data_IF_925362254104
#
_entry.id   IF_925362254104
#
_cell.length_a   1.000
_cell.length_b   1.000
_cell.length_c   1.000
_cell.angle_alpha   90.00
_cell.angle_beta   90.00
_cell.angle_gamma   90.00
#
_symmetry.space_group_name_H-M   'P 1'
#
loop_
_entity.id
_entity.type
_entity.pdbx_description
1 polymer ?
#
# COMPACT_ATOMS: atom_id res chain seq x y z
N UNK A 1 50.18 1.36 0.37
CA UNK A 1 50.12 0.66 1.67
C UNK A 1 49.26 1.38 2.42
N UNK A 2 47.85 0.49 2.91
CA UNK A 2 47.01 1.50 3.63
C UNK A 2 47.25 1.23 5.08
N UNK A 3 47.41 1.28 6.11
CA UNK A 3 47.84 0.91 7.43
C UNK A 3 46.44 1.61 8.05
N UNK A 4 45.79 -0.22 8.58
CA UNK A 4 44.32 -0.11 9.00
C UNK A 4 45.33 -0.15 10.58
N UNK A 5 44.73 0.67 11.31
CA UNK A 5 45.17 0.57 12.82
C UNK A 5 43.78 -0.61 13.83
N UNK A 6 44.15 -1.00 14.66
CA UNK A 6 42.86 -1.96 15.30
C UNK A 6 41.94 -1.26 15.75
N UNK A 7 40.95 -1.40 15.72
CA UNK A 7 40.05 -0.90 16.48
C UNK A 7 39.36 -2.03 17.41
N UNK A 8 40.12 -2.35 18.77
CA UNK A 8 39.18 -3.35 19.56
C UNK A 8 37.77 -2.93 19.76
N UNK A 9 37.24 -3.57 20.29
CA UNK A 9 35.66 -4.38 20.17
C UNK A 9 35.45 -3.31 21.62
N UNK A 10 34.03 -3.11 21.62
CA UNK A 10 32.54 -3.61 22.35
C UNK A 10 31.46 -3.23 21.19
N UNK A 11 30.25 -4.07 21.38
CA UNK A 11 29.31 -4.08 20.63
C UNK A 11 28.42 -3.20 20.04
N UNK A 12 28.61 -2.68 18.56
CA UNK A 12 27.89 -1.79 17.93
C UNK A 12 26.40 -2.72 17.82
N UNK A 13 25.22 -2.54 18.91
CA UNK A 13 24.25 -2.56 18.31
C UNK A 13 23.46 -1.55 17.25
N UNK A 14 23.23 -2.17 16.09
CA UNK A 14 22.27 -1.27 15.55
C UNK A 14 21.20 -1.14 15.76
N UNK A 15 20.25 -0.74 16.25
CA UNK A 15 18.63 -0.91 16.25
C UNK A 15 18.36 -0.16 14.92
N UNK A 16 17.12 -0.18 14.61
CA UNK A 16 16.88 -0.13 13.16
C UNK A 16 15.93 1.29 12.93
N UNK A 17 16.67 2.48 13.27
CA UNK A 17 16.39 3.86 12.74
C UNK A 17 17.25 4.58 12.70
N UNK A 18 17.52 5.24 11.19
CA UNK A 18 19.03 6.24 10.74
C UNK A 18 19.13 7.55 12.21
N UNK A 19 20.35 7.50 12.00
CA UNK A 19 21.17 9.04 12.33
C UNK A 19 22.23 9.40 11.14
N UNK A 20 22.61 10.36 10.29
CA UNK A 20 23.35 10.57 9.34
C UNK A 20 24.58 10.79 9.88
N UNK A 21 25.38 10.26 8.96
CA UNK A 21 27.23 9.89 8.60
C UNK A 21 27.86 11.03 9.87
N UNK A 22 29.26 10.60 10.01
CA UNK A 22 30.30 11.06 8.80
C UNK A 22 31.14 10.07 8.65
N UNK A 23 31.02 8.71 7.94
CA UNK A 23 31.75 8.33 7.58
C UNK A 23 31.70 7.79 6.10
N UNK A 24 32.39 8.22 5.35
CA UNK A 24 32.64 8.39 3.94
C UNK A 24 32.71 6.85 2.87
N UNK A 25 31.68 6.08 3.59
CA UNK A 25 31.31 4.51 3.26
C UNK A 25 30.46 5.16 1.75
N UNK A 26 30.44 4.51 0.68
CA UNK A 26 29.43 4.66 -0.81
C UNK A 26 28.46 3.92 -0.15
N UNK A 27 27.48 4.78 0.41
CA UNK A 27 26.19 4.48 0.31
C UNK A 27 25.35 3.41 -0.71
N UNK A 28 25.10 2.41 -0.85
CA UNK A 28 24.10 2.17 -1.69
C UNK A 28 22.56 2.15 -1.35
N UNK A 29 22.17 3.49 -1.76
CA UNK A 29 20.87 3.96 -1.33
C UNK A 29 20.05 2.68 -2.22
N UNK A 30 19.52 1.79 -1.27
CA UNK A 30 18.82 0.91 -2.01
C UNK A 30 17.17 1.53 -2.22
N UNK A 31 16.95 1.91 -3.36
CA UNK A 31 15.76 2.72 -3.60
C UNK A 31 14.82 1.42 -3.69
N UNK A 32 13.41 1.26 -2.89
CA UNK A 32 12.19 0.04 -3.33
C UNK A 32 11.93 0.76 -4.88
N UNK A 33 11.98 -0.65 -5.63
CA UNK A 33 11.38 -0.30 -7.26
C UNK A 33 10.48 0.37 -6.80
N UNK A 34 9.96 1.48 -7.70
CA UNK A 34 8.36 1.91 -7.58
C UNK A 34 7.71 1.73 -7.00
N UNK A 35 7.16 2.70 -6.20
CA UNK A 35 5.86 3.24 -5.30
C UNK A 35 4.60 2.41 -6.49
N UNK A 36 3.74 1.64 -5.96
CA UNK A 36 2.99 1.76 -7.11
C UNK A 36 1.77 3.01 -7.22
N UNK A 37 2.19 3.11 -8.70
CA UNK A 37 1.15 4.51 -9.02
C UNK A 37 0.12 4.43 -8.45
N UNK A 38 -0.88 3.39 -8.16
CA UNK A 38 -1.77 3.24 -7.47
C UNK A 38 -2.44 2.03 -6.71
N UNK A 39 -3.10 2.42 -5.62
CA UNK A 39 -3.26 1.25 -4.63
C UNK A 39 -4.93 1.39 -4.46
N UNK A 40 -5.46 0.03 -4.24
CA UNK A 40 -6.36 0.07 -4.13
C UNK A 40 -6.85 -0.89 -2.64
N UNK A 41 -7.80 -0.11 -1.73
CA UNK A 41 -8.07 -0.42 -0.59
C UNK A 41 -9.24 -1.26 -0.30
N UNK A 42 -9.38 -2.43 -0.21
CA UNK A 42 -10.90 -3.44 0.64
C UNK A 42 -10.67 -3.15 1.53
N UNK A 43 -11.97 -2.54 1.93
CA UNK A 43 -12.23 -2.01 3.59
C UNK A 43 -13.45 -2.57 3.77
N UNK A 44 -13.55 -3.32 5.20
CA UNK A 44 -14.57 -4.25 6.12
C UNK A 44 -14.93 -2.86 7.13
N UNK A 45 -16.45 -1.91 6.23
CA UNK A 45 -17.22 -1.10 7.50
C UNK A 45 -18.24 -2.33 8.29
N UNK A 46 -17.89 -2.08 10.00
CA UNK A 46 -19.02 -2.65 10.39
C UNK A 46 -20.04 -1.55 10.71
N UNK A 47 -21.50 -1.41 10.63
CA UNK A 47 -22.02 -0.45 11.60
C UNK A 47 -22.81 -1.08 12.34
N UNK A 48 -23.09 -0.33 13.52
CA UNK A 48 -23.66 -1.42 14.64
C UNK A 48 -24.98 0.33 14.90
N UNK A 49 -26.37 -0.55 14.64
CA UNK A 49 -27.29 0.59 15.23
C UNK A 49 -27.57 1.01 16.61
N UNK A 50 -28.68 1.80 17.05
CA UNK A 50 -29.29 1.68 17.98
C UNK A 50 -29.82 0.87 18.88
N UNK A 51 -30.27 -0.48 17.81
CA UNK A 51 -30.71 -1.22 18.63
C UNK A 51 -29.57 -2.87 18.90
N UNK A 52 -28.11 -1.84 18.59
CA UNK A 52 -27.25 -3.19 18.56
C UNK A 52 -27.26 -4.17 17.16
N UNK A 53 -27.61 -3.94 16.17
CA UNK A 53 -27.62 -4.80 14.96
C UNK A 53 -26.55 -4.08 14.46
N UNK A 54 -25.77 -5.24 14.19
CA UNK A 54 -24.57 -5.09 13.38
C UNK A 54 -24.64 -5.43 11.78
N UNK A 55 -24.35 -4.45 10.67
CA UNK A 55 -24.11 -4.58 9.78
C UNK A 55 -23.15 -4.45 9.24
N UNK A 56 -22.52 -5.38 8.88
CA UNK A 56 -20.89 -5.35 7.73
C UNK A 56 -21.40 -4.83 6.18
N UNK A 57 -20.28 -4.41 6.11
CA UNK A 57 -20.40 -3.70 4.47
C UNK A 57 -19.09 -3.70 4.28
N UNK A 58 -18.75 -4.40 3.06
CA UNK A 58 -17.42 -4.23 2.25
C UNK A 58 -17.50 -3.37 1.31
N UNK A 59 -16.70 -2.22 1.43
CA UNK A 59 -16.23 -1.48 0.39
C UNK A 59 -14.57 -1.03 -0.23
N UNK A 60 -14.98 -0.42 -1.40
CA UNK A 60 -13.58 -0.22 -2.11
C UNK A 60 -13.05 1.67 -1.83
N UNK A 61 -11.44 1.80 -1.11
CA UNK A 61 -10.91 3.22 -0.86
C UNK A 61 -10.19 2.88 -1.85
N UNK A 62 -9.54 4.33 -2.92
CA UNK A 62 -8.64 4.47 -4.00
C UNK A 62 -8.19 5.07 -2.61
N UNK A 63 -6.35 4.56 -2.81
CA UNK A 63 -5.33 5.03 -2.31
C UNK A 63 -4.78 5.26 -2.92
N UNK A 64 -5.06 6.58 -4.21
CA UNK A 64 -3.79 6.69 -4.70
C UNK A 64 -2.98 8.36 -4.65
N UNK A 65 -1.68 8.22 -4.09
CA UNK A 65 -0.85 9.25 -4.46
C UNK A 65 -1.04 10.36 -5.42
N UNK A 66 -1.54 11.76 -5.04
CA UNK A 66 -2.13 12.96 -5.88
C UNK A 66 -1.51 13.08 -6.92
N UNK A 67 -0.12 12.38 -7.49
CA UNK A 67 0.29 12.42 -9.16
C UNK A 67 0.08 11.89 -10.14
N UNK A 68 -0.99 10.69 -9.90
CA UNK A 68 -1.50 9.57 -10.23
C UNK A 68 -2.92 9.48 -10.29
N UNK A 69 -3.59 10.70 -9.75
CA UNK A 69 -4.65 11.09 -9.76
C UNK A 69 -5.37 11.48 -11.25
N UNK A 70 -4.79 11.92 -11.91
CA UNK A 70 -4.85 13.08 -12.99
C UNK A 70 -4.93 11.58 -14.04
N UNK A 71 -4.03 10.47 -14.01
CA UNK A 71 -4.49 9.62 -15.55
C UNK A 71 -5.78 8.66 -14.91
N UNK A 72 -6.03 8.38 -13.61
CA UNK A 72 -7.26 7.55 -13.05
C UNK A 72 -8.44 7.57 -12.65
N UNK A 73 -8.60 9.22 -12.90
CA UNK A 73 -9.70 9.99 -12.56
C UNK A 73 -11.32 9.20 -12.36
N UNK A 74 -11.61 8.71 -12.73
CA UNK A 74 -12.77 7.77 -13.47
C UNK A 74 -12.73 6.20 -12.29
N UNK A 75 -11.42 5.77 -12.37
CA UNK A 75 -11.31 4.85 -11.60
C UNK A 75 -11.70 4.90 -10.27
N UNK A 76 -11.13 6.38 -9.39
CA UNK A 76 -11.07 6.91 -8.05
C UNK A 76 -12.70 6.92 -7.92
N UNK A 77 -13.85 8.04 -9.20
CA UNK A 77 -14.57 8.40 -8.50
C UNK A 77 -15.37 7.31 -8.80
N UNK A 78 -15.49 6.61 -9.84
CA UNK A 78 -16.47 5.12 -10.00
C UNK A 78 -16.13 4.23 -9.24
N UNK A 79 -15.19 3.98 -9.33
CA UNK A 79 -14.45 2.00 -8.74
C UNK A 79 -15.19 2.04 -7.32
N UNK A 80 -15.66 2.99 -6.17
CA UNK A 80 -16.31 2.38 -4.96
C UNK A 80 -17.63 2.07 -5.48
N UNK A 81 -18.49 2.64 -6.32
CA UNK A 81 -19.69 2.49 -6.71
C UNK A 81 -20.02 1.47 -7.83
N UNK A 82 -18.56 1.45 -8.32
CA UNK A 82 -19.07 0.03 -9.84
C UNK A 82 -18.59 -1.46 -8.64
N UNK A 83 -17.73 -1.42 -7.43
CA UNK A 83 -17.27 -2.35 -6.80
C UNK A 83 -18.63 -2.67 -6.20
N UNK A 84 -19.75 -1.96 -5.67
CA UNK A 84 -20.65 -2.17 -4.76
C UNK A 84 -21.77 -2.82 -5.68
N UNK A 85 -21.90 -2.31 -7.02
CA UNK A 85 -22.61 -3.19 -7.96
C UNK A 85 -22.17 -4.28 -8.12
N UNK A 86 -20.92 -4.62 -8.30
CA UNK A 86 -20.54 -5.89 -8.10
C UNK A 86 -20.52 -6.89 -7.24
N UNK A 87 -20.64 -5.94 -6.03
CA UNK A 87 -20.84 -7.07 -4.89
C UNK A 87 -22.54 -7.64 -4.75
N UNK A 88 -23.58 -7.15 -5.67
CA UNK A 88 -24.48 -6.96 -5.06
C UNK A 88 -25.05 -7.84 -6.61
N UNK A 89 -24.18 -8.19 -7.57
CA UNK A 89 -24.70 -8.80 -8.87
C UNK A 89 -24.11 -10.23 -8.60
N UNK A 90 -23.04 -10.25 -8.29
CA UNK A 90 -21.50 -11.25 -8.45
C UNK A 90 -21.82 -12.38 -6.96
N UNK A 91 -21.79 -10.73 -5.84
CA UNK A 91 -21.53 -11.51 -4.87
C UNK A 91 -19.71 -11.21 -4.49
N UNK A 92 -19.46 -11.96 -3.14
CA UNK A 92 -18.01 -11.18 -2.39
C UNK A 92 -17.13 -11.92 -3.43
N UNK A 93 -16.90 -13.19 -3.12
CA UNK A 93 -15.74 -14.16 -3.61
C UNK A 93 -15.24 -13.52 -5.29
N UNK A 94 -16.27 -13.32 -6.49
CA UNK A 94 -16.59 -13.16 -7.86
C UNK A 94 -16.29 -11.69 -8.16
N UNK A 95 -16.46 -11.09 -6.82
CA UNK A 95 -16.28 -9.14 -7.09
C UNK A 95 -15.25 -9.13 -6.81
N UNK A 96 -14.35 -9.69 -6.03
CA UNK A 96 -12.95 -9.39 -5.82
C UNK A 96 -11.98 -10.40 -6.53
N UNK A 97 -12.63 -11.57 -7.09
CA UNK A 97 -11.58 -11.81 -8.19
C UNK A 97 -11.63 -10.90 -9.29
N UNK A 98 -12.96 -10.57 -10.02
CA UNK A 98 -13.13 -9.35 -10.73
C UNK A 98 -12.29 -8.47 -10.52
N UNK A 99 -12.47 -7.87 -9.34
CA UNK A 99 -11.49 -6.52 -9.31
C UNK A 99 -10.39 -6.78 -9.39
N UNK A 100 -9.32 -7.69 -8.91
CA UNK A 100 -7.59 -7.93 -9.31
C UNK A 100 -7.81 -8.46 -10.70
N UNK A 101 -8.71 -9.13 -11.34
CA UNK A 101 -8.53 -9.03 -12.64
C UNK A 101 -8.61 -7.88 -13.67
N UNK A 102 -9.46 -6.88 -13.11
CA UNK A 102 -9.46 -5.85 -13.92
C UNK A 102 -7.86 -4.36 -13.82
N UNK A 103 -7.87 -4.45 -12.39
CA UNK A 103 -6.54 -3.84 -12.42
C UNK A 103 -5.28 -5.03 -12.63
N UNK A 104 -5.15 -5.68 -12.65
CA UNK A 104 -4.02 -6.52 -13.30
C UNK A 104 -3.96 -6.92 -14.41
N UNK A 105 -4.45 -6.17 -15.38
CA UNK A 105 -4.57 -6.10 -16.78
C UNK A 105 -3.49 -4.79 -16.93
N UNK A 106 -2.28 -5.39 -17.00
CA UNK A 106 -1.63 -4.53 -17.89
C UNK A 106 -1.53 -4.73 -19.39
N UNK A 107 -1.78 -3.43 -19.99
CA UNK A 107 -1.70 -3.45 -21.41
C UNK A 107 -0.47 -2.51 -22.07
#
# INVERSE_FOLDING_TARGET
MCHCTPCTPPPCVCAPYVALNPCSCPHVALHPPSQPLFELMIVWKIYVDAEGRVTPVLDLLPRIPVQALQHNKAAVENGPQCFRNMLLLLGIEASIESLIRSVGMEK
#
